data_IF_145139659853
#
_entry.id   IF_145139659853
#
_cell.length_a   1.000
_cell.length_b   1.000
_cell.length_c   1.000
_cell.angle_alpha   90.00
_cell.angle_beta   90.00
_cell.angle_gamma   90.00
#
_symmetry.space_group_name_H-M   'P 1'
#
loop_
_entity.id
_entity.type
_entity.pdbx_description
1 polymer ?
#
# COMPACT_ATOMS: atom_id res chain seq x y z
N UNK A 1 5.89 -40.84 -23.86
CA UNK A 1 6.32 -39.35 -24.41
C UNK A 1 4.81 -38.69 -24.11
N UNK A 2 4.25 -38.24 -23.08
CA UNK A 2 3.20 -38.43 -22.50
C UNK A 2 2.29 -36.71 -22.59
N UNK A 3 1.89 -36.70 -24.33
CA UNK A 3 1.61 -35.19 -24.25
C UNK A 3 0.02 -34.69 -22.98
N UNK A 4 -0.33 -35.72 -22.39
CA UNK A 4 -1.46 -35.52 -21.49
C UNK A 4 -0.68 -34.95 -19.96
N UNK A 5 0.55 -34.68 -19.70
CA UNK A 5 1.32 -33.82 -18.74
C UNK A 5 1.31 -32.51 -19.26
N UNK A 6 1.53 -32.18 -20.14
CA UNK A 6 1.57 -30.89 -20.15
C UNK A 6 0.72 -29.95 -20.37
N UNK A 7 -0.60 -30.15 -20.54
CA UNK A 7 -1.84 -29.32 -19.91
C UNK A 7 -1.80 -28.93 -18.35
N UNK A 8 -1.26 -29.74 -17.34
CA UNK A 8 -1.18 -29.71 -15.89
C UNK A 8 -0.09 -28.90 -15.37
N UNK A 9 1.38 -29.03 -16.03
CA UNK A 9 1.93 -27.76 -16.36
C UNK A 9 1.63 -26.58 -15.99
N UNK A 10 0.77 -26.41 -17.52
CA UNK A 10 0.45 -24.69 -17.95
C UNK A 10 -0.51 -24.25 -16.69
N UNK A 11 -1.47 -25.10 -16.66
CA UNK A 11 -2.38 -24.80 -15.53
C UNK A 11 -1.83 -24.98 -13.96
N UNK A 12 -0.78 -25.26 -13.18
CA UNK A 12 -0.41 -24.84 -12.57
C UNK A 12 0.68 -23.60 -12.45
N UNK A 13 1.83 -23.32 -13.59
CA UNK A 13 2.06 -22.19 -13.66
C UNK A 13 0.95 -21.55 -13.78
N UNK A 14 -0.07 -21.12 -14.72
CA UNK A 14 -0.92 -20.22 -14.45
C UNK A 14 -1.22 -19.85 -13.33
N UNK A 15 -1.56 -20.82 -12.31
CA UNK A 15 -1.95 -20.85 -10.90
C UNK A 15 -1.22 -20.31 -9.71
N UNK A 16 0.14 -20.71 -10.19
CA UNK A 16 1.46 -19.27 -9.61
C UNK A 16 1.15 -17.88 -9.34
N UNK A 17 1.02 -17.18 -11.10
CA UNK A 17 0.56 -16.52 -11.24
C UNK A 17 -0.11 -15.74 -10.04
N UNK A 18 -1.23 -15.99 -9.61
CA UNK A 18 -2.15 -15.31 -8.59
C UNK A 18 -1.93 -15.71 -7.81
N UNK A 19 -0.70 -16.17 -6.84
CA UNK A 19 -0.16 -15.36 -5.08
C UNK A 19 0.76 -14.02 -5.19
N UNK A 20 0.99 -13.19 -6.14
CA UNK A 20 1.44 -12.22 -5.42
C UNK A 20 0.62 -11.00 -5.40
N UNK A 21 -0.27 -11.09 -5.22
CA UNK A 21 -1.30 -10.03 -4.85
C UNK A 21 -1.07 -9.45 -3.03
N UNK A 22 -0.03 -9.76 -2.30
CA UNK A 22 0.15 -9.38 -0.99
C UNK A 22 0.66 -8.18 -0.76
N UNK A 23 0.96 -7.38 -1.91
CA UNK A 23 1.87 -6.67 -1.34
C UNK A 23 1.51 -5.06 -2.23
N UNK A 24 0.34 -4.92 -2.30
CA UNK A 24 -0.23 -3.57 -2.80
C UNK A 24 -0.33 -1.88 -1.82
N UNK A 25 0.53 -1.42 -2.39
CA UNK A 25 1.08 -0.08 -1.84
C UNK A 25 -0.88 0.42 -1.39
N UNK A 26 -0.98 0.62 0.15
CA UNK A 26 -2.54 1.76 0.03
C UNK A 26 -2.21 3.10 0.08
N UNK A 27 -1.03 3.93 -0.18
CA UNK A 27 -0.94 4.92 -0.41
C UNK A 27 -0.02 5.21 -1.97
N UNK A 28 -0.16 6.13 -2.68
CA UNK A 28 0.33 6.24 -4.03
C UNK A 28 1.19 7.91 -3.78
N UNK A 29 2.35 8.41 -4.93
CA UNK A 29 2.55 9.46 -4.75
C UNK A 29 1.91 10.56 -5.52
N UNK A 30 0.06 9.82 -5.96
CA UNK A 30 -0.68 10.50 -6.55
C UNK A 30 -1.31 11.14 -4.90
N UNK A 31 -1.97 10.45 -4.09
CA UNK A 31 -2.51 10.69 -2.88
C UNK A 31 -2.04 12.32 -1.77
N UNK A 32 -2.52 13.39 -1.88
CA UNK A 32 -1.88 14.61 -1.58
C UNK A 32 -1.88 13.90 -0.26
N UNK A 33 -0.97 13.31 0.15
CA UNK A 33 -0.37 12.90 1.72
C UNK A 33 1.41 12.59 1.30
N UNK A 34 2.19 12.73 2.36
CA UNK A 34 3.41 12.46 2.80
C UNK A 34 3.96 11.14 3.23
N UNK A 35 3.77 10.27 2.56
CA UNK A 35 4.65 8.99 2.74
C UNK A 35 6.05 9.31 3.72
N UNK A 36 5.88 7.89 4.92
CA UNK A 36 7.31 8.47 5.76
C UNK A 36 7.47 6.76 6.01
N UNK A 37 8.82 6.84 5.83
CA UNK A 37 9.79 5.51 6.46
C UNK A 37 10.42 5.82 7.98
N UNK A 38 10.99 5.16 8.78
CA UNK A 38 12.35 4.94 9.76
C UNK A 38 13.05 6.34 9.63
N UNK A 39 13.45 6.25 8.07
CA UNK A 39 14.62 7.58 8.20
C UNK A 39 14.19 8.41 7.91
N UNK A 40 12.90 9.09 7.41
CA UNK A 40 12.25 10.44 7.15
C UNK A 40 11.54 11.12 8.04
N UNK A 41 11.03 9.79 9.42
CA UNK A 41 10.41 10.06 10.45
C UNK A 41 10.87 11.48 11.27
N UNK A 42 11.74 11.46 11.72
CA UNK A 42 12.66 12.24 12.51
C UNK A 42 12.47 13.75 11.88
N UNK A 43 13.09 14.03 10.69
CA UNK A 43 13.21 15.04 9.79
C UNK A 43 11.41 15.66 9.28
N UNK A 44 10.32 14.96 9.41
CA UNK A 44 9.41 15.30 8.66
C UNK A 44 8.14 15.54 10.10
N UNK A 45 8.45 14.99 11.21
CA UNK A 45 7.34 14.85 12.41
C UNK A 45 8.57 15.91 13.35
N UNK A 46 9.32 15.21 13.44
CA UNK A 46 9.93 15.46 15.41
C UNK A 46 10.61 17.34 15.13
N UNK A 47 11.21 17.25 13.69
CA UNK A 47 11.15 18.94 13.82
C UNK A 47 10.90 19.93 12.69
N UNK A 48 9.24 19.14 12.77
CA UNK A 48 8.59 20.30 11.68
C UNK A 48 8.10 21.18 12.69
N UNK A 49 8.10 22.53 11.37
CA UNK A 49 7.26 23.69 12.88
C UNK A 49 5.22 23.62 12.65
N UNK A 50 4.93 22.66 11.80
CA UNK A 50 3.40 22.48 11.67
C UNK A 50 3.24 20.70 12.71
N UNK A 51 1.80 21.10 12.82
CA UNK A 51 1.12 20.44 13.40
C UNK A 51 1.15 18.65 12.14
N UNK A 52 0.95 17.77 12.64
CA UNK A 52 0.78 16.67 12.08
C UNK A 52 0.03 15.55 12.91
N UNK A 53 -0.96 14.99 11.46
CA UNK A 53 -1.93 13.63 11.67
C UNK A 53 -1.09 12.86 11.18
N UNK A 54 -0.47 11.51 11.94
CA UNK A 54 0.11 10.15 11.11
C UNK A 54 -0.69 9.31 11.50
N UNK A 55 -0.57 8.29 10.05
CA UNK A 55 -1.13 7.22 10.41
C UNK A 55 -0.13 5.83 10.23
N UNK A 56 -0.03 5.56 11.41
CA UNK A 56 0.81 4.28 11.28
C UNK A 56 -0.34 2.81 10.56
N UNK A 57 0.57 2.10 9.94
CA UNK A 57 -0.86 1.15 9.12
C UNK A 57 0.37 -0.09 8.64
N UNK A 58 -0.02 -0.95 7.73
CA UNK A 58 0.60 -2.13 7.25
C UNK A 58 -0.27 -2.29 5.67
N UNK A 59 0.21 -2.90 5.31
CA UNK A 59 -0.08 -3.15 3.85
C UNK A 59 -1.35 -4.65 3.39
N UNK A 60 -0.69 -5.28 4.79
CA UNK A 60 -1.34 -6.77 4.33
C UNK A 60 -2.61 -6.62 5.77
N UNK A 61 -2.47 -5.19 6.16
CA UNK A 61 -3.97 -5.09 7.41
C UNK A 61 -5.07 -4.76 6.74
N UNK A 62 -6.19 -5.60 7.00
CA UNK A 62 -7.35 -5.56 6.41
C UNK A 62 -8.41 -4.27 6.87
N UNK A 63 -8.13 -3.92 8.18
CA UNK A 63 -8.63 -2.61 8.65
C UNK A 63 -8.29 -1.36 7.68
N UNK A 64 -6.52 -1.77 7.99
CA UNK A 64 -5.70 -0.53 6.67
C UNK A 64 -6.37 -0.28 6.01
N UNK A 65 -6.66 -1.54 4.77
CA UNK A 65 -6.70 -1.51 3.53
C UNK A 65 -8.47 -0.84 3.36
N UNK A 66 -8.85 -1.02 4.28
CA UNK A 66 -10.69 -0.12 4.55
C UNK A 66 -10.50 1.09 4.72
N UNK A 67 -9.63 1.96 6.17
CA UNK A 67 -9.26 2.87 5.85
C UNK A 67 -8.59 4.02 5.08
N UNK A 68 -7.59 3.12 4.04
CA UNK A 68 -6.83 4.04 3.25
C UNK A 68 -7.88 5.04 2.66
N UNK A 69 -8.67 4.89 1.77
CA UNK A 69 -9.76 5.45 1.38
C UNK A 69 -10.27 6.85 1.80
N UNK A 70 -10.46 7.17 3.35
CA UNK A 70 -11.24 7.64 4.54
C UNK A 70 -9.87 8.73 4.76
N UNK A 71 -8.74 7.67 4.63
CA UNK A 71 -7.25 8.81 4.84
C UNK A 71 -7.05 9.57 4.10
N UNK A 72 -7.43 9.40 2.81
CA UNK A 72 -6.88 9.63 1.69
C UNK A 72 -8.14 11.24 1.41
N UNK A 73 -9.25 10.94 1.59
CA UNK A 73 -9.91 11.72 1.21
C UNK A 73 -9.93 13.12 2.56
N UNK A 74 -9.65 12.74 3.69
CA UNK A 74 -9.55 13.46 4.81
C UNK A 74 -8.02 14.24 4.36
N UNK A 75 -7.08 13.55 3.62
CA UNK A 75 -5.88 14.40 3.16
C UNK A 75 -6.22 15.27 2.93
N UNK A 76 -7.06 15.12 1.41
CA UNK A 76 -7.86 16.06 0.51
C UNK A 76 -8.18 17.35 1.22
N UNK A 77 -9.64 17.03 1.59
CA UNK A 77 -10.33 17.67 2.62
C UNK A 77 -9.30 19.41 3.78
N UNK A 78 -8.25 18.98 4.29
CA UNK A 78 -7.01 19.51 4.71
C UNK A 78 -6.08 20.32 3.53
N UNK A 79 -5.52 19.50 2.79
CA UNK A 79 -4.91 20.02 1.86
C UNK A 79 -5.47 21.64 0.76
N UNK A 80 -5.17 22.84 1.35
CA UNK A 80 -5.13 23.97 0.74
C UNK A 80 -5.66 25.65 1.92
N UNK A 81 -5.91 24.91 3.12
CA UNK A 81 -6.22 25.70 4.00
C UNK A 81 -4.84 26.40 4.93
#
# INVERSE_FOLDING_TARGET
MDTKLLPLLVFLLWSLNSVADGYDSLYSSNDPLVQMDINTFDRTLVRSPAAWVVEFYATWCGHCQRFAPVYKDFARSVTGT
#
